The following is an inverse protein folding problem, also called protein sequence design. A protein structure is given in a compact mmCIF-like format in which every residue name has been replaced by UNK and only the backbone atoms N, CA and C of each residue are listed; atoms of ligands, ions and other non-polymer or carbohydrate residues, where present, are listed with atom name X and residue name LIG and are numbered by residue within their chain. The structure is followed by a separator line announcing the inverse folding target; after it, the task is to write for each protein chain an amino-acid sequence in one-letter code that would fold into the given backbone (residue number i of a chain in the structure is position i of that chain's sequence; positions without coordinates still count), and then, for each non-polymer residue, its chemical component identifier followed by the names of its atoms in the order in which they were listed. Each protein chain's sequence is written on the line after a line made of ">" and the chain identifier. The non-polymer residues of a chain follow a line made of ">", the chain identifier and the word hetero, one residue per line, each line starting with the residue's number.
data_IF_755436428092
#
_entry.id   IF_755436428092
#
_cell.length_a   1.000
_cell.length_b   1.000
_cell.length_c   1.000
_cell.angle_alpha   90.00
_cell.angle_beta   90.00
_cell.angle_gamma   90.00
#
_symmetry.space_group_name_H-M   'P 1'
#
loop_
_entity.id
_entity.type
_entity.pdbx_description
1 polymer ?
#
# COMPACT_ATOMS: atom_id res chain seq x y z
N UNK A 1 1.41 7.25 -35.57
CA UNK A 1 2.21 6.32 -34.17
C UNK A 1 1.51 7.02 -33.10
N UNK A 2 -0.08 6.61 -32.32
CA UNK A 2 -0.51 7.08 -31.23
C UNK A 2 0.32 6.10 -29.85
N UNK A 3 1.20 7.11 -29.36
CA UNK A 3 1.75 6.56 -28.19
C UNK A 3 0.38 6.86 -27.35
N UNK A 4 -0.29 6.13 -26.92
CA UNK A 4 -1.00 6.04 -26.16
C UNK A 4 -1.00 5.24 -24.61
N UNK A 5 0.15 4.98 -24.51
CA UNK A 5 0.83 3.94 -23.38
C UNK A 5 1.74 4.31 -22.12
N UNK A 6 1.18 5.44 -21.90
CA UNK A 6 2.57 5.63 -20.66
C UNK A 6 1.13 6.10 -19.58
N UNK A 7 0.37 5.54 -19.45
CA UNK A 7 -1.03 5.70 -18.50
C UNK A 7 -0.91 4.92 -17.40
N UNK A 8 0.13 3.73 -17.00
CA UNK A 8 0.06 2.78 -16.06
C UNK A 8 1.64 3.17 -15.03
N UNK A 9 2.25 3.21 -16.37
CA UNK A 9 4.10 3.23 -16.10
C UNK A 9 4.54 3.96 -14.63
N UNK A 10 4.24 4.87 -14.31
CA UNK A 10 4.70 6.14 -13.58
C UNK A 10 3.43 5.55 -11.91
N UNK A 11 2.46 5.80 -12.21
CA UNK A 11 1.89 5.42 -10.85
C UNK A 11 2.42 4.14 -10.20
N UNK A 12 2.49 2.96 -10.65
CA UNK A 12 2.97 1.57 -10.57
C UNK A 12 4.07 1.92 -9.83
N UNK A 13 5.31 2.34 -11.05
CA UNK A 13 6.86 2.44 -10.27
C UNK A 13 6.74 2.90 -9.01
N UNK A 14 6.14 3.37 -8.44
CA UNK A 14 6.34 4.27 -7.07
C UNK A 14 5.77 4.09 -5.97
N UNK A 15 5.34 2.60 -5.84
CA UNK A 15 4.67 1.51 -4.96
C UNK A 15 5.95 0.91 -4.80
N UNK A 16 7.00 1.13 -5.12
CA UNK A 16 8.04 0.05 -5.71
C UNK A 16 9.51 0.48 -6.04
N UNK A 17 10.44 0.51 -5.38
CA UNK A 17 11.84 0.71 -5.93
C UNK A 17 12.52 -0.07 -6.23
N UNK A 18 13.93 0.32 -6.30
CA UNK A 18 15.05 -0.43 -7.64
C UNK A 18 16.42 -0.75 -8.06
N UNK A 19 16.48 -2.00 -7.15
CA UNK A 19 17.99 -2.32 -7.65
C UNK A 19 18.72 -2.53 -8.83
N UNK A 20 20.19 -3.10 -9.01
CA UNK A 20 20.91 -2.81 -10.20
C UNK A 20 21.77 -4.30 -10.52
N UNK A 21 21.62 -4.97 -11.86
CA UNK A 21 22.74 -6.18 -11.98
C UNK A 21 22.35 -7.42 -11.28
N UNK A 22 21.86 -8.40 -11.94
CA UNK A 22 22.87 -8.66 -13.39
C UNK A 22 22.43 -9.84 -13.77
N UNK A 23 23.24 -10.48 -15.10
CA UNK A 23 22.51 -11.20 -16.35
C UNK A 23 22.97 -12.92 -15.44
N UNK A 24 22.17 -13.76 -15.83
CA UNK A 24 22.83 -14.97 -15.77
C UNK A 24 21.94 -16.43 -15.70
N UNK A 25 21.74 -17.31 -16.28
CA UNK A 25 20.76 -18.46 -16.88
C UNK A 25 20.20 -19.64 -15.75
N UNK A 26 19.17 -19.73 -15.63
CA UNK A 26 18.35 -21.08 -14.88
C UNK A 26 18.77 -22.53 -15.23
N UNK A 27 19.48 -23.34 -14.28
CA UNK A 27 19.16 -24.43 -14.37
C UNK A 27 18.28 -25.48 -13.04
N UNK A 28 17.43 -26.00 -13.75
CA UNK A 28 16.70 -27.59 -13.11
C UNK A 28 16.76 -28.00 -11.57
N UNK A 29 15.42 -28.18 -11.69
CA UNK A 29 15.01 -29.27 -10.23
C UNK A 29 15.37 -30.21 -9.96
N UNK A 30 15.72 -31.24 -8.85
CA UNK A 30 15.14 -32.11 -7.80
C UNK A 30 15.59 -32.65 -7.14
N UNK A 31 14.61 -32.67 -5.91
CA UNK A 31 14.17 -33.59 -5.51
C UNK A 31 14.54 -34.18 -4.49
N UNK A 32 14.29 -34.51 -3.15
CA UNK A 32 14.37 -36.08 -2.37
C UNK A 32 13.92 -35.95 -1.07
N UNK A 33 12.54 -36.86 -0.77
CA UNK A 33 11.77 -36.89 0.13
C UNK A 33 12.92 -37.13 1.72
N UNK A 34 12.61 -37.15 2.99
CA UNK A 34 12.83 -37.89 3.51
C UNK A 34 11.93 -37.65 5.35
N UNK A 35 11.43 -38.73 5.57
CA UNK A 35 10.49 -39.37 6.77
C UNK A 35 10.99 -39.74 7.70
N UNK A 36 10.83 -39.58 9.21
CA UNK A 36 11.04 -40.22 10.12
C UNK A 36 10.56 -39.52 11.78
N UNK A 37 9.18 -40.06 11.90
CA UNK A 37 9.11 -41.09 13.26
C UNK A 37 9.51 -40.84 14.46
N UNK A 38 8.14 -40.47 15.32
CA UNK A 38 7.96 -40.64 16.70
C UNK A 38 9.19 -41.28 17.66
N UNK A 39 9.15 -40.37 18.76
CA UNK A 39 9.26 -41.38 19.85
C UNK A 39 8.75 -40.49 21.15
N UNK A 40 8.17 -41.54 22.32
CA UNK A 40 7.37 -41.61 23.45
C UNK A 40 8.22 -41.06 24.71
N UNK A 41 7.92 -40.42 25.53
CA UNK A 41 7.19 -41.33 27.31
C UNK A 41 6.35 -39.88 27.79
N UNK A 42 5.88 -40.79 28.84
CA UNK A 42 5.09 -40.39 29.77
C UNK A 42 6.06 -40.13 31.24
N UNK A 43 5.58 -39.60 31.85
CA UNK A 43 5.73 -39.50 33.63
C UNK A 43 4.54 -39.23 34.28
N UNK A 44 3.71 -39.46 35.22
CA UNK A 44 2.95 -39.19 35.77
C UNK A 44 3.56 -38.77 37.50
N UNK A 45 2.28 -38.20 38.02
CA UNK A 45 2.81 -38.08 39.42
C UNK A 45 1.54 -36.88 40.56
N UNK A 46 0.97 -37.29 41.30
CA UNK A 46 -0.46 -37.19 41.84
C UNK A 46 0.98 -36.41 43.36
N UNK A 47 -0.19 -35.82 44.65
CA UNK A 47 -0.36 -35.72 45.67
C UNK A 47 -0.79 -34.55 46.46
N UNK A 48 -1.72 -34.65 46.89
CA UNK A 48 -2.45 -34.09 48.60
C UNK A 48 -2.41 -32.64 48.77
N UNK A 49 -3.55 -32.35 48.99
CA UNK A 49 -4.37 -31.93 49.82
C UNK A 49 -3.99 -31.00 51.15
N UNK A 50 -4.98 -30.30 51.85
CA UNK A 50 -4.51 -30.03 53.40
C UNK A 50 -3.45 -29.48 54.39
N UNK A 51 -4.17 -28.14 54.94
CA UNK A 51 -5.26 -27.77 56.01
C UNK A 51 -4.62 -26.39 56.35
N UNK A 52 -6.06 -25.31 56.79
CA UNK A 52 -6.16 -24.21 57.37
C UNK A 52 -5.29 -24.23 58.91
N UNK A 53 -4.68 -22.49 58.85
CA UNK A 53 -5.47 -21.78 60.05
C UNK A 53 -5.38 -20.14 59.60
N UNK A 54 -6.24 -19.61 60.07
CA UNK A 54 -6.74 -18.11 60.01
C UNK A 54 -6.65 -17.39 61.29
N UNK A 55 -6.51 -15.98 61.65
CA UNK A 55 -6.13 -14.58 61.01
C UNK A 55 -5.71 -14.02 62.38
N UNK A 56 -4.93 -13.23 62.10
CA UNK A 56 -4.65 -11.69 62.74
C UNK A 56 -3.74 -10.46 62.12
N UNK A 57 -4.64 -9.65 62.03
CA UNK A 57 -4.57 -8.00 61.56
C UNK A 57 -3.37 -7.19 60.89
N UNK A 58 -3.60 -6.72 60.16
CA UNK A 58 -2.85 -5.69 59.50
C UNK A 58 -3.69 -4.49 58.79
N UNK A 59 -4.25 -3.74 58.77
CA UNK A 59 -4.93 -2.97 57.89
C UNK A 59 -4.06 -2.22 56.81
N UNK A 60 -3.92 -2.73 55.98
CA UNK A 60 -3.51 -1.84 55.12
C UNK A 60 -4.27 -0.65 54.30
N UNK A 61 -2.79 0.62 54.43
CA UNK A 61 -3.68 1.62 53.65
C UNK A 61 -4.22 1.30 52.36
N UNK A 62 -5.15 2.31 52.10
CA UNK A 62 -5.78 2.56 50.91
C UNK A 62 -4.87 2.58 49.55
N UNK A 63 -4.73 1.84 48.51
CA UNK A 63 -3.50 2.56 47.89
C UNK A 63 -4.67 3.21 47.00
N UNK A 64 -3.90 4.86 46.58
CA UNK A 64 -4.39 5.79 45.92
C UNK A 64 -4.57 5.03 44.66
N UNK A 65 -5.56 4.50 44.09
CA UNK A 65 -5.67 4.60 42.43
C UNK A 65 -5.28 5.52 41.81
N UNK A 66 -4.65 5.44 41.24
CA UNK A 66 -3.20 6.24 40.34
C UNK A 66 -4.26 5.32 38.77
N UNK A 67 -4.91 6.33 38.12
CA UNK A 67 -5.75 5.38 37.20
C UNK A 67 -4.56 5.44 36.41
N UNK A 68 -4.08 4.08 36.11
CA UNK A 68 -3.19 3.43 35.08
C UNK A 68 -3.19 4.41 34.18
N UNK A 69 -1.77 4.86 33.96
CA UNK A 69 -1.21 5.76 32.63
C UNK A 69 -1.34 4.51 31.97
N UNK A 70 -2.54 5.24 30.63
CA UNK A 70 -2.87 4.04 29.51
C UNK A 70 -1.49 4.43 28.78
N UNK A 71 -0.45 3.70 28.82
CA UNK A 71 0.40 3.90 27.43
C UNK A 71 -0.44 3.46 26.42
N UNK A 72 -0.50 4.87 25.59
CA UNK A 72 -0.75 5.20 24.38
C UNK A 72 -0.14 3.96 23.43
N UNK A 73 -0.58 3.03 23.01
CA UNK A 73 0.27 2.43 22.03
C UNK A 73 0.80 3.55 20.85
N UNK A 74 1.99 3.69 20.75
CA UNK A 74 1.97 5.02 19.53
C UNK A 74 1.52 4.94 18.42
N UNK A 75 0.58 6.03 18.20
CA UNK A 75 -0.23 5.68 16.88
C UNK A 75 0.23 5.76 15.71
N UNK A 76 0.47 4.33 14.93
CA UNK A 76 1.43 4.07 14.10
C UNK A 76 1.31 4.77 13.03
N UNK A 77 -0.22 5.97 12.93
CA UNK A 77 -0.11 6.80 11.66
C UNK A 77 0.60 8.02 11.84
N UNK A 78 0.33 8.31 13.65
CA UNK A 78 1.46 9.81 14.18
C UNK A 78 2.98 9.36 13.78
N UNK A 79 3.61 8.57 13.32
CA UNK A 79 5.28 8.15 13.21
C UNK A 79 5.34 8.28 11.91
N UNK A 80 3.81 8.20 10.80
CA UNK A 80 3.95 8.77 9.33
C UNK A 80 3.85 9.76 8.99
N UNK A 81 3.50 11.11 9.92
CA UNK A 81 3.05 12.25 9.63
C UNK A 81 4.30 13.31 9.11
N UNK A 82 4.46 13.82 7.92
CA UNK A 82 5.70 14.54 7.64
C UNK A 82 6.34 13.65 6.97
N UNK A 83 6.10 12.47 6.39
CA UNK A 83 6.68 11.59 5.63
C UNK A 83 6.93 12.43 3.82
N UNK A 84 8.08 12.28 3.29
CA UNK A 84 8.44 12.40 2.10
C UNK A 84 9.25 11.83 1.35
N UNK A 85 8.53 10.63 1.40
CA UNK A 85 9.55 9.27 -0.17
C UNK A 85 9.87 9.50 -1.29
N UNK A 86 11.10 10.32 -1.54
CA UNK A 86 11.28 10.44 -3.26
C UNK A 86 12.01 9.22 -3.49
N UNK A 87 11.22 9.00 -5.21
CA UNK A 87 11.37 8.01 -5.76
C UNK A 87 12.20 8.28 -7.13
N UNK A 88 13.05 7.29 -7.62
CA UNK A 88 13.48 7.38 -8.75
C UNK A 88 12.59 6.00 -9.62
N UNK A 89 12.56 6.47 -11.06
CA UNK A 89 11.73 5.58 -11.62
C UNK A 89 12.51 5.40 -13.18
N UNK A 90 12.65 3.66 -13.40
CA UNK A 90 13.20 2.84 -14.53
C UNK A 90 12.41 2.01 -15.19
N UNK A 91 12.84 1.65 -16.33
CA UNK A 91 12.01 1.34 -17.33
C UNK A 91 12.98 0.46 -18.22
N UNK A 92 12.96 -1.19 -18.71
CA UNK A 92 13.95 -1.56 -20.12
C UNK A 92 15.41 -0.91 -19.42
N UNK A 93 15.58 -1.09 -20.48
CA UNK A 93 17.31 -0.49 -20.14
C UNK A 93 17.81 1.20 -20.10
N UNK A 94 16.70 1.87 -19.60
CA UNK A 94 16.67 2.95 -19.31
C UNK A 94 16.93 3.55 -17.56
N UNK A 95 17.73 3.69 -17.79
CA UNK A 95 17.60 4.27 -15.93
C UNK A 95 16.75 5.92 -15.55
N UNK A 96 16.39 6.54 -14.26
CA UNK A 96 16.33 7.39 -14.10
C UNK A 96 15.04 8.30 -15.30
N UNK A 97 14.16 7.75 -15.34
CA UNK A 97 12.93 8.00 -16.93
C UNK A 97 12.26 8.90 -16.04
N UNK A 98 11.71 8.67 -14.60
CA UNK A 98 10.80 10.11 -13.43
C UNK A 98 11.15 10.50 -12.48
N UNK A 99 10.60 11.42 -11.61
CA UNK A 99 11.27 11.38 -9.86
C UNK A 99 9.79 10.92 -9.70
N UNK A 100 9.69 10.96 -8.82
CA UNK A 100 8.26 11.42 -7.96
C UNK A 100 8.57 11.36 -6.22
N UNK A 101 7.62 11.53 -5.93
CA UNK A 101 7.29 11.51 -4.31
C UNK A 101 5.96 11.70 -3.62
N UNK A 102 6.21 10.29 -2.68
CA UNK A 102 5.08 9.86 -1.95
C UNK A 102 5.18 10.90 -0.65
N UNK A 103 3.78 11.75 -0.08
CA UNK A 103 4.17 12.10 1.16
C UNK A 103 2.75 12.25 2.06
N UNK A 104 3.36 12.14 3.17
CA UNK A 104 1.54 11.97 4.11
C UNK A 104 1.57 13.36 4.80
N UNK A 105 1.00 14.34 5.34
CA UNK A 105 0.61 15.03 5.92
C UNK A 105 -0.81 15.10 6.46
N UNK A 106 -0.54 16.35 7.58
CA UNK A 106 -2.15 16.64 7.85
C UNK A 106 -2.82 17.27 7.16
N UNK A 107 -4.25 17.26 6.75
CA UNK A 107 -5.32 17.62 5.74
C UNK A 107 -5.75 19.15 6.92
N UNK A 108 -6.85 19.70 5.87
CA UNK A 108 -6.89 21.29 6.00
C UNK A 108 -7.86 21.50 7.57
N UNK A 109 -8.63 20.31 7.51
CA UNK A 109 -9.68 20.09 8.51
C UNK A 109 -8.67 18.92 9.47
N UNK A 110 -9.26 19.88 11.31
CA UNK A 110 -8.69 18.33 12.35
C UNK A 110 -9.23 17.05 12.40
N UNK A 111 -8.45 16.37 12.11
CA UNK A 111 -8.70 14.63 12.20
C UNK A 111 -8.52 14.16 11.06
N UNK A 112 -8.76 15.07 9.74
CA UNK A 112 -8.04 14.89 8.33
C UNK A 112 -6.68 14.74 8.51
N UNK A 113 -6.52 14.06 7.26
CA UNK A 113 -5.04 13.30 6.36
C UNK A 113 -5.26 13.83 5.04
N UNK A 114 -3.69 13.84 4.24
CA UNK A 114 -3.36 14.03 3.00
C UNK A 114 -2.22 13.46 2.46
N UNK A 115 -2.84 12.13 1.64
CA UNK A 115 -1.53 11.69 0.92
C UNK A 115 -1.51 12.24 -0.68
N UNK A 116 -0.25 12.73 -1.07
CA UNK A 116 0.01 12.84 -2.13
C UNK A 116 1.36 12.23 -2.82
N UNK A 117 0.73 11.29 -3.86
CA UNK A 117 1.43 10.92 -4.59
C UNK A 117 2.26 11.57 -6.04
N UNK A 118 2.73 11.98 -6.50
CA UNK A 118 3.42 13.28 -7.04
C UNK A 118 4.55 12.72 -8.27
N UNK A 119 4.24 12.37 -9.39
CA UNK A 119 5.12 11.77 -10.47
C UNK A 119 5.47 12.59 -11.54
N UNK A 120 6.86 12.68 -12.04
CA UNK A 120 7.08 13.54 -13.25
C UNK A 120 8.37 13.16 -14.20
N UNK A 121 7.63 12.32 -15.32
CA UNK A 121 9.20 12.25 -16.32
C UNK A 121 10.10 13.32 -16.61
N UNK A 122 11.23 12.77 -16.61
CA UNK A 122 12.68 13.81 -16.89
C UNK A 122 13.46 13.26 -18.22
N UNK A 123 14.27 14.05 -18.21
CA UNK A 123 15.40 13.74 -19.33
C UNK A 123 14.55 13.53 -20.94
N UNK A 124 15.33 12.52 -21.70
CA UNK A 124 14.34 12.44 -23.69
C UNK A 124 13.26 11.13 -23.00
N UNK A 125 12.88 10.80 -21.77
CA UNK A 125 11.53 9.96 -21.42
C UNK A 125 11.00 11.31 -21.66
N UNK A 126 11.05 12.15 -21.33
CA UNK A 126 10.05 13.72 -21.32
C UNK A 126 9.27 13.83 -22.29
N UNK A 127 10.36 13.60 -23.53
CA UNK A 127 9.64 13.74 -24.97
C UNK A 127 9.19 13.18 -25.42
N UNK A 128 9.64 11.47 -25.25
CA UNK A 128 9.02 10.49 -25.61
C UNK A 128 7.45 10.52 -24.70
N UNK A 129 7.14 10.72 -23.44
CA UNK A 129 6.10 11.07 -23.09
C UNK A 129 5.11 11.68 -23.02
N UNK A 130 5.69 13.14 -24.08
CA UNK A 130 5.47 14.66 -24.12
C UNK A 130 5.09 15.08 -23.20
N UNK A 131 5.90 15.26 -22.03
CA UNK A 131 6.25 15.98 -20.66
C UNK A 131 4.72 15.71 -20.03
N UNK A 132 4.59 14.16 -19.49
CA UNK A 132 3.80 13.72 -18.51
C UNK A 132 3.96 13.89 -17.53
N UNK A 133 3.12 14.40 -16.78
CA UNK A 133 3.07 14.08 -15.01
C UNK A 133 1.92 13.45 -14.58
N UNK A 134 1.72 12.90 -13.61
CA UNK A 134 0.60 12.33 -13.11
C UNK A 134 0.93 12.50 -11.29
N UNK A 135 -0.51 13.12 -10.96
CA UNK A 135 -0.25 13.52 -9.60
C UNK A 135 -1.80 12.86 -9.01
N UNK A 136 -1.44 11.77 -7.84
CA UNK A 136 -2.37 11.38 -7.01
C UNK A 136 -2.54 11.49 -5.47
N UNK A 137 -3.72 12.13 -5.21
CA UNK A 137 -4.43 12.61 -4.16
C UNK A 137 -5.50 12.03 -2.86
N UNK A 138 -5.14 11.82 -2.23
CA UNK A 138 -6.09 11.35 -1.01
C UNK A 138 -6.12 12.01 -0.01
N UNK A 139 -7.60 12.78 0.39
CA UNK A 139 -8.28 13.26 1.69
C UNK A 139 -8.97 11.91 2.40
N UNK A 140 -8.77 11.62 3.58
CA UNK A 140 -8.66 10.89 4.33
C UNK A 140 -9.08 11.55 5.90
N UNK A 141 -10.55 10.86 6.52
CA UNK A 141 -10.71 10.92 7.78
C UNK A 141 -10.11 10.00 8.58
N UNK A 142 -9.74 10.52 10.24
CA UNK A 142 -9.46 9.44 11.00
C UNK A 142 -10.58 8.98 11.89
N UNK A 143 -10.74 7.86 11.79
CA UNK A 143 -12.10 7.00 12.56
C UNK A 143 -12.04 7.00 13.92
N UNK A 144 -12.55 6.80 14.94
CA UNK A 144 -12.76 6.63 16.43
C UNK A 144 -11.36 5.15 16.61
N UNK A 145 -11.68 4.32 15.69
CA UNK A 145 -10.93 3.02 15.80
C UNK A 145 -9.86 3.33 15.35
N UNK A 146 -9.21 5.16 15.01
CA UNK A 146 -7.69 4.89 14.54
C UNK A 146 -7.56 4.57 12.84
N UNK A 147 -8.44 4.45 12.53
CA UNK A 147 -8.50 4.06 10.74
C UNK A 147 -8.31 5.25 9.72
N UNK A 148 -8.06 4.79 8.77
CA UNK A 148 -8.18 5.66 7.82
C UNK A 148 -9.58 5.52 6.94
N UNK A 149 -9.82 6.87 6.57
CA UNK A 149 -11.11 6.36 5.75
C UNK A 149 -11.17 7.53 4.58
N UNK A 150 -11.55 6.92 3.09
CA UNK A 150 -11.54 8.13 1.98
C UNK A 150 -12.71 9.08 2.29
N UNK A 151 -12.29 10.24 1.96
CA UNK A 151 -13.21 11.24 1.47
C UNK A 151 -12.98 11.74 0.05
N UNK A 152 -11.51 11.97 -0.45
CA UNK A 152 -11.60 12.47 -1.48
C UNK A 152 -10.43 11.12 -2.15
N UNK A 153 -11.03 11.25 -3.02
CA UNK A 153 -9.64 10.65 -4.54
C UNK A 153 -9.25 10.96 -5.48
N UNK A 154 -8.07 11.78 -5.57
CA UNK A 154 -7.72 12.30 -7.07
C UNK A 154 -6.55 11.76 -8.15
N UNK A 155 -7.12 11.35 -9.19
CA UNK A 155 -6.04 11.41 -10.33
C UNK A 155 -5.92 12.29 -11.37
N UNK A 156 -5.15 13.36 -11.19
CA UNK A 156 -4.61 13.83 -12.05
C UNK A 156 -3.27 13.38 -13.10
N UNK A 157 -3.64 13.39 -14.46
CA UNK A 157 -2.47 13.54 -15.53
C UNK A 157 -3.09 15.22 -16.09
N UNK A 158 -1.27 15.02 -16.49
CA UNK A 158 -1.30 16.27 -17.21
C UNK A 158 -0.24 15.77 -18.20
N UNK A 159 -0.06 16.18 -19.76
CA UNK A 159 0.83 16.28 -21.14
C UNK A 159 1.01 17.25 -21.66
N UNK A 160 2.07 17.41 -22.39
CA UNK A 160 2.04 18.55 -23.02
C UNK A 160 2.72 19.81 -22.89
N UNK A 161 3.04 20.83 -22.81
CA UNK A 161 4.09 22.10 -22.55
C UNK A 161 2.90 23.17 -23.25
N UNK A 162 2.73 24.58 -23.09
CA UNK A 162 2.52 25.10 -22.87
C UNK A 162 1.19 25.19 -23.88
N UNK A 163 0.73 25.38 -24.74
CA UNK A 163 -0.95 25.41 -25.75
C UNK A 163 -1.22 24.07 -25.97
N UNK A 164 -0.30 23.39 -26.23
CA UNK A 164 -0.61 21.85 -26.16
C UNK A 164 -0.48 21.19 -24.78
N UNK A 165 -0.86 21.55 -23.79
CA UNK A 165 -1.02 21.17 -22.40
C UNK A 165 -2.72 20.59 -22.29
N UNK A 166 -2.51 19.51 -21.91
CA UNK A 166 -3.86 18.27 -21.84
C UNK A 166 -4.09 17.81 -20.45
N UNK A 167 -4.94 18.43 -19.65
CA UNK A 167 -5.60 17.59 -18.52
C UNK A 167 -6.46 16.90 -17.88
N UNK A 168 -6.53 15.53 -17.59
CA UNK A 168 -7.26 15.49 -17.36
C UNK A 168 -7.26 14.70 -15.86
N UNK A 169 -8.93 15.20 -15.62
CA UNK A 169 -8.83 14.27 -13.89
C UNK A 169 -9.92 13.44 -13.72
N UNK A 170 -9.62 12.59 -12.63
CA UNK A 170 -10.99 11.81 -12.18
C UNK A 170 -10.47 11.47 -10.72
N UNK A 171 -11.88 12.09 -10.25
CA UNK A 171 -12.06 12.39 -8.54
C UNK A 171 -13.18 11.68 -8.04
N UNK A 172 -12.98 11.15 -7.20
CA UNK A 172 -13.82 10.03 -6.28
C UNK A 172 -14.37 10.88 -5.11
N UNK A 173 -15.38 11.49 -4.53
CA UNK A 173 -15.67 11.56 -3.26
C UNK A 173 -17.14 10.82 -2.44
N UNK A 174 -16.48 10.10 -1.45
CA UNK A 174 -17.45 9.41 -0.73
C UNK A 174 -17.89 10.29 0.36
N UNK A 175 -19.35 10.38 -0.20
CA UNK A 175 -20.59 11.22 0.93
C UNK A 175 -21.10 9.84 1.95
N UNK A 176 -20.57 10.37 2.56
CA UNK A 176 -20.95 8.89 3.50
C UNK A 176 -22.25 9.67 4.40
N UNK A 177 -22.22 11.24 4.20
CA UNK A 177 -23.72 11.19 5.10
C UNK A 177 -25.01 10.91 4.23
N UNK A 178 -25.08 10.96 3.15
CA UNK A 178 -25.69 10.73 2.02
C UNK A 178 -25.93 9.50 0.93
N UNK A 179 -24.70 8.49 1.58
CA UNK A 179 -24.75 7.50 1.15
C UNK A 179 -24.39 7.42 -0.41
N UNK A 180 -23.81 7.93 -0.75
CA UNK A 180 -23.42 7.97 -2.26
C UNK A 180 -21.94 8.49 -2.68
N UNK A 181 -21.39 7.96 -3.64
CA UNK A 181 -20.30 7.76 -4.05
C UNK A 181 -20.32 8.94 -5.62
N UNK A 182 -19.65 9.78 -5.69
CA UNK A 182 -19.41 10.71 -6.76
C UNK A 182 -18.23 10.29 -8.02
N UNK A 183 -18.37 10.41 -8.90
CA UNK A 183 -17.28 10.46 -9.68
C UNK A 183 -17.37 11.57 -10.50
N UNK A 184 -16.40 12.67 -10.62
CA UNK A 184 -16.21 13.32 -11.63
C UNK A 184 -15.34 13.09 -12.59
N UNK A 185 -15.27 13.33 -13.97
CA UNK A 185 -14.36 13.52 -14.84
C UNK A 185 -14.20 14.77 -15.28
N UNK A 186 -13.00 15.34 -15.76
CA UNK A 186 -12.68 16.79 -16.33
C UNK A 186 -12.06 16.06 -17.76
N UNK A 187 -12.34 16.82 -18.60
CA UNK A 187 -11.10 16.39 -19.70
C UNK A 187 -11.68 17.13 -20.81
N UNK A 188 -10.38 17.94 -21.57
CA UNK A 188 -10.32 18.85 -22.66
C UNK A 188 -11.61 20.09 -22.55
N UNK A 189 -11.68 20.54 -21.12
CA UNK A 189 -12.86 21.27 -20.89
C UNK A 189 -14.33 20.86 -20.69
N UNK A 190 -14.46 19.58 -20.43
CA UNK A 190 -15.87 18.45 -20.49
C UNK A 190 -15.41 18.27 -18.86
N UNK A 191 -16.81 18.49 -18.47
CA UNK A 191 -17.28 17.76 -16.90
C UNK A 191 -18.04 16.82 -17.22
N UNK A 192 -18.00 15.53 -16.59
CA UNK A 192 -18.99 14.77 -16.19
C UNK A 192 -18.95 13.95 -15.29
N UNK A 193 -20.32 14.11 -14.64
CA UNK A 193 -20.30 13.23 -12.67
C UNK A 193 -21.53 12.02 -13.24
N UNK A 194 -20.76 11.01 -12.82
CA UNK A 194 -20.87 9.72 -12.26
C UNK A 194 -21.83 9.83 -10.61
N UNK A 195 -23.43 9.22 -10.50
CA UNK A 195 -23.58 8.53 -8.95
C UNK A 195 -23.32 7.72 -8.51
N UNK A 196 -23.10 6.87 -7.95
CA UNK A 196 -22.66 5.53 -7.09
C UNK A 196 -23.97 5.60 -5.57
N UNK A 197 -24.80 4.39 -5.28
CA UNK A 197 -24.57 4.46 -4.08
C UNK A 197 -23.92 3.89 -3.40
N UNK A 198 -23.81 3.87 -2.08
CA UNK A 198 -22.26 3.30 -1.46
C UNK A 198 -22.98 1.83 -1.10
N UNK A 199 -22.40 0.84 -1.02
CA UNK A 199 -22.69 -0.05 -0.57
C UNK A 199 -22.98 0.42 0.90
N UNK A 200 -23.57 -1.26 1.62
CA UNK A 200 -23.85 -1.33 3.35
C UNK A 200 -22.75 -0.95 4.01
N UNK A 201 -21.47 -1.69 3.67
CA UNK A 201 -20.26 -1.91 4.50
C UNK A 201 -19.50 -0.42 4.88
N UNK A 202 -19.61 0.52 4.03
CA UNK A 202 -19.80 1.79 4.00
C UNK A 202 -18.12 2.27 4.22
N UNK A 203 -17.33 1.50 4.00
CA UNK A 203 -15.81 1.49 4.50
C UNK A 203 -15.01 0.95 3.79
N UNK A 204 -14.58 2.27 2.33
CA UNK A 204 -13.70 1.86 1.14
C UNK A 204 -12.40 2.91 1.45
N UNK A 205 -11.53 2.12 1.06
CA UNK A 205 -10.22 2.35 0.81
C UNK A 205 -9.86 3.19 -0.90
N UNK A 206 -9.44 4.13 -1.04
CA UNK A 206 -8.98 4.38 -2.20
C UNK A 206 -7.35 3.79 -1.61
N UNK A 207 -6.08 3.81 -3.13
CA UNK A 207 -5.01 3.31 -3.51
C UNK A 207 -3.73 3.65 -2.23
N UNK A 208 -4.08 4.94 -1.79
CA UNK A 208 -3.37 5.91 -0.70
C UNK A 208 -3.67 5.59 0.77
N UNK A 209 -4.94 5.37 1.06
CA UNK A 209 -5.78 4.93 1.95
C UNK A 209 -5.28 4.06 2.66
N UNK A 210 -5.54 2.51 1.58
CA UNK A 210 -5.02 1.55 1.71
C UNK A 210 -3.93 1.21 2.02
N UNK A 211 -2.80 1.69 1.24
CA UNK A 211 -1.48 2.07 1.75
C UNK A 211 -1.14 1.96 3.30
N UNK A 212 -1.56 3.66 3.40
CA UNK A 212 -1.13 3.84 5.19
C UNK A 212 -2.23 3.16 6.07
N UNK A 213 -3.31 2.73 6.00
CA UNK A 213 -3.66 1.71 6.51
C UNK A 213 -3.11 0.01 6.62
N UNK A 214 -2.88 -0.05 5.71
CA UNK A 214 -1.66 -1.20 5.34
C UNK A 214 -0.78 -1.21 6.63
N UNK A 215 -0.07 -0.15 5.93
CA UNK A 215 1.70 0.26 7.05
C UNK A 215 1.06 0.36 8.28
N UNK A 216 -0.18 0.99 8.87
CA UNK A 216 -0.69 0.91 9.86
C UNK A 216 -0.29 -0.34 11.08
N UNK A 217 -0.92 -1.68 10.21
CA UNK A 217 -1.54 -2.81 10.54
C UNK A 217 -3.22 -3.11 11.01
N UNK A 218 -3.77 -2.03 10.53
CA UNK A 218 -5.04 -1.68 10.16
C UNK A 218 -5.99 -2.91 9.66
N UNK A 219 -5.21 -3.79 8.87
CA UNK A 219 -6.07 -4.73 8.50
C UNK A 219 -5.49 -6.37 8.77
N UNK A 220 -4.75 -6.33 10.26
CA UNK A 220 -4.19 -7.23 10.67
C UNK A 220 -2.70 -7.22 10.85
N UNK A 221 -1.62 -7.83 11.70
CA UNK A 221 -0.40 -8.01 11.75
C UNK A 221 0.07 -8.46 10.46
N UNK A 222 0.92 -7.66 9.88
CA UNK A 222 1.48 -8.38 8.51
C UNK A 222 2.73 -9.22 8.73
N UNK A 223 2.22 -10.17 8.66
CA UNK A 223 3.06 -11.65 8.90
C UNK A 223 3.38 -12.41 7.38
N UNK A 224 4.65 -13.02 7.00
CA UNK A 224 4.75 -13.68 6.30
C UNK A 224 3.83 -14.71 5.36
N UNK A 225 3.53 -14.80 4.78
CA UNK A 225 2.77 -15.63 3.84
C UNK A 225 1.00 -15.06 4.10
N UNK A 226 0.98 -14.45 5.02
CA UNK A 226 -0.50 -13.48 4.88
C UNK A 226 -1.14 -12.79 3.78
N UNK A 227 -2.72 -13.01 3.49
CA UNK A 227 -3.23 -12.26 2.27
C UNK A 227 -4.24 -11.68 3.17
N UNK A 228 -4.06 -9.93 2.77
CA UNK A 228 -5.36 -9.06 3.22
C UNK A 228 -5.91 -8.69 1.96
N UNK A 229 -7.25 -8.39 2.68
CA UNK A 229 -8.39 -8.18 1.93
C UNK A 229 -8.66 -6.54 1.88
N UNK A 230 -8.46 -5.55 1.36
CA UNK A 230 -8.79 -4.16 1.16
C UNK A 230 -9.97 -3.84 0.59
N UNK A 231 -11.08 -3.37 1.33
CA UNK A 231 -12.31 -3.18 0.85
C UNK A 231 -11.64 -1.70 0.08
N UNK A 232 -12.04 -1.63 -1.59
CA UNK A 232 -12.56 -0.42 -2.09
C UNK A 232 -13.49 -0.26 -3.37
N UNK A 233 -13.59 0.44 -3.90
CA UNK A 233 -14.44 1.17 -4.72
C UNK A 233 -14.03 1.63 -6.17
N UNK A 234 -14.81 0.99 -7.20
CA UNK A 234 -14.04 1.71 -8.66
C UNK A 234 -15.80 1.51 -9.44
N UNK A 235 -15.74 2.41 -10.26
CA UNK A 235 -17.08 2.14 -11.55
C UNK A 235 -17.72 1.21 -11.49
N UNK A 236 -17.11 -0.28 -11.03
CA UNK A 236 -17.80 -1.65 -11.23
C UNK A 236 -18.64 -2.06 -9.79
N UNK A 237 -18.22 -0.78 -8.81
CA UNK A 237 -19.00 -0.98 -7.34
C UNK A 237 -17.53 -1.42 -6.73
N UNK A 238 -18.42 -2.23 -5.57
CA UNK A 238 -17.29 -2.81 -4.48
C UNK A 238 -15.79 -3.57 -5.30
N UNK A 239 -14.82 -3.50 -4.46
CA UNK A 239 -14.15 -4.50 -5.08
C UNK A 239 -12.87 -4.83 -4.00
N UNK A 240 -11.43 -5.67 -4.29
CA UNK A 240 -10.51 -5.34 -3.20
C UNK A 240 -9.12 -4.72 -3.68
N UNK A 241 -8.48 -4.51 -2.76
CA UNK A 241 -7.10 -4.70 -3.23
C UNK A 241 -6.77 -5.81 -2.13
N UNK A 242 -5.96 -6.71 -3.10
CA UNK A 242 -5.71 -8.23 -2.42
C UNK A 242 -3.94 -7.90 -2.05
N UNK A 243 -3.49 -7.87 -1.09
CA UNK A 243 -2.08 -8.00 -0.35
C UNK A 243 -1.83 -9.12 -0.19
N UNK A 244 -0.93 -10.16 -0.81
CA UNK A 244 -0.24 -11.37 -0.38
C UNK A 244 1.30 -11.29 -0.02
N UNK A 245 1.44 -10.98 1.42
CA UNK A 245 2.94 -11.90 1.68
C UNK A 245 3.83 -12.74 1.59
N UNK A 246 4.82 -13.06 1.08
CA UNK A 246 5.82 -13.82 0.43
C UNK A 246 6.56 -14.38 1.82
N UNK A 247 6.01 -15.56 2.12
CA UNK A 247 7.45 -15.98 3.03
C UNK A 247 8.54 -16.10 2.59
N UNK A 248 9.33 -16.22 3.48
CA UNK A 248 10.77 -17.01 3.60
C UNK A 248 11.28 -17.82 2.48
N UNK A 249 11.80 -17.93 1.54
CA UNK A 249 11.99 -18.74 0.46
C UNK A 249 10.72 -19.32 -0.74
N UNK A 250 9.67 -18.58 -0.70
CA UNK A 250 9.16 -18.75 -1.55
C UNK A 250 8.78 -17.14 -2.75
N UNK A 251 9.74 -16.85 -2.70
CA UNK A 251 9.92 -15.15 -3.96
C UNK A 251 10.14 -15.56 -5.05
N UNK A 252 9.23 -14.72 -5.97
CA UNK A 252 9.09 -14.84 -7.37
C UNK A 252 10.74 -14.94 -7.88
N UNK A 253 10.81 -15.95 -8.84
CA UNK A 253 12.68 -15.89 -8.93
C UNK A 253 12.70 -14.93 -10.34
N UNK A 254 14.05 -14.77 -10.36
CA UNK A 254 14.62 -13.11 -10.79
C UNK A 254 14.64 -11.70 -10.70
N UNK A 255 13.69 -11.93 -9.66
CA UNK A 255 13.95 -10.30 -8.47
C UNK A 255 14.82 -10.04 -7.74
N UNK A 256 15.72 -9.27 -7.72
CA UNK A 256 17.36 -8.92 -6.87
C UNK A 256 16.43 -8.07 -5.67
N UNK A 257 15.30 -8.77 -5.04
CA UNK A 257 15.18 -8.22 -3.65
C UNK A 257 15.69 -8.71 -2.36
N UNK A 258 16.08 -7.46 -1.61
CA UNK A 258 17.13 -7.60 -0.74
C UNK A 258 16.22 -9.34 0.73
N UNK A 259 17.24 -9.56 1.21
CA UNK A 259 17.00 -10.69 2.09
C UNK A 259 16.10 -10.40 3.29
N UNK A 260 16.39 -9.00 4.01
CA UNK A 260 15.69 -8.63 4.91
C UNK A 260 14.42 -7.92 4.06
N UNK A 261 13.22 -7.05 5.12
CA UNK A 261 12.18 -6.81 5.01
C UNK A 261 10.86 -7.71 4.42
N UNK A 262 9.94 -7.32 4.14
CA UNK A 262 8.28 -7.70 3.57
C UNK A 262 8.41 -7.60 1.71
N UNK A 263 8.23 -8.84 1.54
CA UNK A 263 7.85 -8.53 -0.21
C UNK A 263 6.67 -9.04 -0.53
N UNK A 264 5.46 -8.04 -0.71
CA UNK A 264 4.31 -8.24 -1.08
C UNK A 264 4.10 -8.41 -2.45
N UNK A 265 3.01 -9.37 -3.46
CA UNK A 265 2.17 -9.35 -4.83
C UNK A 265 0.89 -8.16 -4.45
N UNK A 266 1.06 -7.66 -4.82
CA UNK A 266 -0.29 -6.49 -4.72
C UNK A 266 -1.04 -6.73 -6.20
N UNK A 267 -2.51 -7.18 -5.86
CA UNK A 267 -3.55 -7.30 -6.77
C UNK A 267 -4.57 -6.36 -6.86
N UNK A 268 -4.32 -5.23 -8.27
CA UNK A 268 -5.33 -3.77 -7.56
C UNK A 268 -6.18 -3.95 -9.27
N UNK A 269 -7.03 -3.55 -8.93
CA UNK A 269 -8.32 -3.41 -10.05
C UNK A 269 -7.68 -2.83 -11.41
N UNK A 270 -7.95 -3.31 -12.39
CA UNK A 270 -7.40 -2.83 -13.44
C UNK A 270 -8.28 -1.49 -14.06
N UNK A 271 -9.32 -0.39 -13.45
CA UNK A 271 -9.43 0.48 -13.15
C UNK A 271 -8.47 1.77 -12.63
N UNK A 272 -7.84 1.38 -11.53
CA UNK A 272 -6.50 1.66 -11.01
C UNK A 272 -5.75 2.31 -11.70
N UNK A 273 -5.58 1.37 -12.81
CA UNK A 273 -3.95 1.06 -13.05
C UNK A 273 -3.72 0.50 -14.79
N UNK A 274 -4.94 0.93 -15.45
CA UNK A 274 -4.80 0.61 -16.58
C UNK A 274 -3.97 -0.49 -17.49
N UNK A 275 -3.47 -1.34 -16.74
CA UNK A 275 -2.78 -2.56 -16.94
C UNK A 275 -3.33 -4.09 -17.52
N UNK A 276 -2.89 -4.75 -18.01
CA UNK A 276 -3.40 -5.70 -18.66
C UNK A 276 -2.87 -6.78 -17.03
N UNK A 277 -2.80 -7.84 -17.04
CA UNK A 277 -2.62 -9.72 -16.02
C UNK A 277 -0.89 -8.61 -15.07
N UNK A 278 -0.65 -7.70 -15.03
CA UNK A 278 0.81 -7.28 -14.38
C UNK A 278 0.43 -7.30 -13.11
N UNK A 279 1.46 -8.01 -12.36
CA UNK A 279 1.57 -8.63 -11.09
C UNK A 279 2.59 -7.20 -10.34
N UNK A 280 2.09 -7.07 -9.68
CA UNK A 280 2.83 -5.39 -8.45
C UNK A 280 3.40 -6.40 -7.72
N UNK A 281 4.94 -5.85 -7.29
CA UNK A 281 5.80 -6.63 -6.52
C UNK A 281 5.95 -5.47 -5.40
N UNK A 282 5.94 -5.52 -4.15
CA UNK A 282 5.98 -4.42 -3.08
C UNK A 282 7.54 -5.38 -2.13
N UNK A 283 8.54 -4.66 -2.59
CA UNK A 283 10.08 -5.01 -0.71
C UNK A 283 9.70 -3.30 -0.36
N UNK A 284 8.78 -4.29 1.19
CA UNK A 284 8.98 -3.17 2.49
C UNK A 284 10.08 -3.01 2.81
N UNK A 285 11.29 -1.96 3.45
CA UNK A 285 12.15 -1.81 4.10
C UNK A 285 11.65 -2.20 5.91
N UNK A 286 12.26 -2.41 6.64
CA UNK A 286 12.64 -2.86 8.11
C UNK A 286 11.35 -1.58 8.66
N UNK A 287 11.59 -0.49 7.97
CA UNK A 287 10.83 0.60 8.74
C UNK A 287 8.87 0.84 7.94
N UNK A 288 8.51 -0.24 7.29
CA UNK A 288 7.43 -0.85 6.18
C UNK A 288 7.54 0.18 5.31
N UNK A 289 8.21 0.93 4.88
CA UNK A 289 8.14 1.61 3.88
C UNK A 289 8.57 1.19 2.39
N UNK A 290 7.52 0.91 1.40
CA UNK A 290 7.74 1.07 0.19
C UNK A 290 9.15 0.81 -0.28
N UNK A 291 10.22 0.42 -0.26
CA UNK A 291 11.62 0.75 -0.93
C UNK A 291 11.81 0.04 -1.96
N UNK A 292 11.72 -0.99 -2.51
CA UNK A 292 11.52 -1.74 -3.70
C UNK A 292 10.38 -2.06 -4.42
N UNK A 293 10.20 -2.35 -5.23
CA UNK A 293 9.12 -3.05 -6.38
C UNK A 293 9.24 -2.70 -7.88
N UNK A 294 8.55 -3.55 -8.11
CA UNK A 294 8.13 -4.24 -9.91
C UNK A 294 6.76 -4.28 -10.25
N UNK A 295 6.40 -3.64 -11.37
CA UNK A 295 5.48 -4.24 -12.39
C UNK A 295 5.82 -5.20 -13.05
N UNK A 296 5.20 -5.93 -13.45
CA UNK A 296 5.69 -6.77 -14.46
C UNK A 296 4.49 -6.82 -15.92
N UNK A 297 5.19 -6.81 -17.28
CA UNK A 297 4.50 -6.85 -17.99
C UNK A 297 3.90 -5.48 -18.61
N UNK A 298 4.19 -4.95 -18.36
CA UNK A 298 3.23 -3.51 -18.97
C UNK A 298 3.16 -3.38 -20.00
N UNK A 299 1.92 -3.13 -20.33
CA UNK A 299 1.56 -2.85 -22.09
C UNK A 299 2.84 -2.14 -22.99
N UNK A 300 3.44 -2.46 -23.95
CA UNK A 300 4.55 -2.22 -24.60
C UNK A 300 5.82 -1.39 -23.73
N UNK A 301 5.49 -1.20 -23.06
CA UNK A 301 6.81 -0.98 -22.04
C UNK A 301 7.35 -2.57 -21.20
N UNK A 302 7.19 -3.40 -20.56
CA UNK A 302 7.46 -4.01 -19.87
C UNK A 302 8.05 -3.65 -18.99
N UNK A 303 9.00 -4.19 -18.23
CA UNK A 303 9.37 -4.54 -16.48
C UNK A 303 9.10 -2.83 -16.14
N UNK A 304 8.45 -2.41 -15.11
CA UNK A 304 8.81 -0.83 -14.47
C UNK A 304 9.24 -1.06 -13.27
N UNK A 305 10.20 -0.51 -12.97
CA UNK A 305 10.73 -0.01 -11.39
C UNK A 305 10.86 0.72 -10.46
N UNK A 306 10.80 1.70 -9.71
CA UNK A 306 10.69 3.10 -8.78
C UNK A 306 12.06 2.76 -8.09
N UNK A 307 12.36 3.76 -7.18
CA UNK A 307 13.66 2.66 -6.11
C UNK A 307 13.66 4.41 -5.21
N UNK A 308 13.20 4.34 -3.74
CA UNK A 308 13.13 4.84 -2.82
C UNK A 308 14.82 5.41 -2.82
N UNK A 309 14.79 6.71 -2.83
CA UNK A 309 16.24 7.34 -2.49
C UNK A 309 16.58 7.63 -0.84
#
# INVERSE_FOLDING_TARGET
>A
MKIAILRPIFLFALLLGAGSGFSGPAACAEDESAVATVTTSDVAAEVEAADSVDPLASEPAEPEVTAPLVLQEEDPLAAMVGESLPYDISFLWFNRLAHARLSFVPGQESGTYRATLDTNTRGLAATLTRNRSDVFSSVMERLPDGRLRSLVYESQTTRGRGSSRATRISRYTYNYAEGEIYRDRIRGGEQSREVYEMPEDGFFNDVLTAFYNFRAGYFGEIVPGGRYEIPTFTRHGSGSIIVQVYAEGHRPFGTDFPSSGILCRVEIDEEIFDTGDGDVYVWFDDLGRPAIGVVENVLNVGDVRGRLL
#
